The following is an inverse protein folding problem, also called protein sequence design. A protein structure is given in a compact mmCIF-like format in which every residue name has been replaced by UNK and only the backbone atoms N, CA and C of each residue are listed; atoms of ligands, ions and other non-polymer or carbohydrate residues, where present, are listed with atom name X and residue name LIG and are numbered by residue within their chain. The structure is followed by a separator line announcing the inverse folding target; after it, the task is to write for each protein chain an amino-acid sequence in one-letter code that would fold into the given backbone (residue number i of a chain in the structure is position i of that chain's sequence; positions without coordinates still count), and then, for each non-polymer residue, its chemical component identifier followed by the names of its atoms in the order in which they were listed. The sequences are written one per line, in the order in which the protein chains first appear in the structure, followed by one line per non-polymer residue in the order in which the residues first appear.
data_IF_834040108425
#
_entry.id   IF_834040108425
#
_cell.length_a   1.000
_cell.length_b   1.000
_cell.length_c   1.000
_cell.angle_alpha   90.00
_cell.angle_beta   90.00
_cell.angle_gamma   90.00
#
_symmetry.space_group_name_H-M   'P 1'
#
loop_
_entity.id
_entity.type
_entity.pdbx_description
1 polymer ?
#
# COMPACT_ATOMS: atom_id res chain seq x y z
N UNK A 1 9.67 -12.31 15.23
CA UNK A 1 11.05 -11.35 14.98
C UNK A 1 9.73 -10.13 14.30
N UNK A 2 9.45 -9.63 15.08
CA UNK A 2 8.30 -8.05 14.77
C UNK A 2 8.25 -8.04 13.25
N UNK A 3 7.02 -8.55 12.46
CA UNK A 3 6.46 -8.25 11.38
C UNK A 3 6.40 -6.63 10.52
N UNK A 4 7.15 -6.58 10.12
CA UNK A 4 7.23 -4.85 9.58
C UNK A 4 6.01 -4.38 9.43
N UNK A 5 4.98 -5.18 9.28
CA UNK A 5 3.58 -4.97 9.23
C UNK A 5 2.57 -4.02 9.90
N UNK A 6 3.51 -4.66 11.37
CA UNK A 6 2.78 -4.06 12.81
C UNK A 6 3.21 -2.77 12.71
N UNK A 7 4.11 -2.04 12.34
CA UNK A 7 4.64 -0.72 12.00
C UNK A 7 3.66 -0.30 10.73
N UNK A 8 2.54 0.01 10.59
CA UNK A 8 2.26 0.54 9.90
C UNK A 8 0.91 1.52 10.87
N UNK A 9 0.97 1.14 11.88
CA UNK A 9 0.46 1.85 12.86
C UNK A 9 0.99 2.58 14.22
N UNK A 10 2.42 2.47 13.96
CA UNK A 10 2.88 3.63 14.40
C UNK A 10 2.41 4.65 14.69
N UNK A 11 2.66 5.03 15.79
CA UNK A 11 2.27 6.92 15.63
C UNK A 11 2.93 7.51 15.37
N UNK A 12 4.15 7.61 14.91
CA UNK A 12 4.72 8.33 14.64
C UNK A 12 4.68 7.94 12.62
N UNK A 13 4.26 9.05 11.96
CA UNK A 13 4.08 9.13 10.36
C UNK A 13 5.11 8.82 9.72
N UNK A 14 6.50 9.11 10.26
CA UNK A 14 7.61 8.21 9.47
C UNK A 14 8.28 7.22 9.63
N UNK A 15 7.67 6.58 10.96
CA UNK A 15 7.88 5.47 11.06
C UNK A 15 7.06 4.41 10.41
N UNK A 16 5.53 4.85 9.69
CA UNK A 16 4.77 4.56 9.10
C UNK A 16 5.47 4.38 7.63
N UNK A 17 5.61 5.83 7.27
CA UNK A 17 6.28 5.79 5.92
C UNK A 17 7.18 4.61 5.63
N UNK A 18 8.42 4.78 6.36
CA UNK A 18 9.49 3.91 6.58
C UNK A 18 9.20 2.40 5.96
N UNK A 19 8.49 2.16 6.79
CA UNK A 19 7.39 0.88 6.88
C UNK A 19 7.01 0.47 5.41
N UNK A 20 5.77 1.52 4.97
CA UNK A 20 5.42 1.44 3.66
C UNK A 20 6.45 1.07 2.46
N UNK A 21 7.57 2.23 3.31
CA UNK A 21 8.50 2.09 2.09
C UNK A 21 9.41 0.54 1.96
N UNK A 22 9.75 0.57 3.02
CA UNK A 22 10.20 -1.21 2.94
C UNK A 22 9.47 -2.10 2.29
N UNK A 23 8.15 -2.62 2.82
CA UNK A 23 7.15 -3.23 2.19
C UNK A 23 7.38 -3.41 0.71
N UNK A 24 7.11 -1.70 0.04
CA UNK A 24 6.67 -1.65 -1.62
C UNK A 24 8.34 -2.38 -1.95
N UNK A 25 9.75 -2.67 -1.50
CA UNK A 25 10.88 -2.96 -1.93
C UNK A 25 10.28 -4.86 -1.51
N UNK A 26 10.18 -5.35 -0.47
CA UNK A 26 10.02 -6.72 -0.38
C UNK A 26 8.58 -7.36 -0.59
N UNK A 27 8.32 -7.60 -1.69
CA UNK A 27 6.75 -7.91 -1.71
C UNK A 27 6.26 -8.72 -1.44
N UNK A 28 7.08 -10.11 -1.25
CA UNK A 28 6.65 -10.98 -0.30
C UNK A 28 6.50 -11.15 1.16
N UNK A 29 6.84 -9.81 1.74
CA UNK A 29 6.67 -9.43 3.07
C UNK A 29 5.26 -8.48 3.15
N UNK A 30 5.31 -7.64 2.36
CA UNK A 30 3.90 -6.91 1.77
C UNK A 30 2.58 -8.23 1.80
N UNK A 31 3.08 -9.00 0.79
CA UNK A 31 1.72 -10.21 0.86
C UNK A 31 1.52 -10.82 1.81
N UNK A 32 2.32 -11.10 2.77
CA UNK A 32 2.12 -11.69 4.12
C UNK A 32 1.04 -10.59 5.27
N UNK A 33 1.64 -9.76 4.42
CA UNK A 33 0.79 -8.11 5.53
C UNK A 33 -0.20 -7.56 4.55
N UNK A 34 -1.21 -8.10 3.43
CA UNK A 34 -2.12 -7.59 2.64
C UNK A 34 -3.25 -6.37 3.32
N UNK A 35 -4.01 -7.18 4.39
CA UNK A 35 -5.07 -6.99 5.34
C UNK A 35 -4.47 -5.56 6.01
N UNK A 36 -3.25 -5.66 6.45
CA UNK A 36 -2.71 -4.15 7.30
C UNK A 36 -2.04 -3.20 6.30
N UNK A 37 -1.85 -3.76 5.33
CA UNK A 37 -1.70 -2.49 3.96
C UNK A 37 -3.15 -1.80 3.72
N UNK A 38 -3.98 -2.90 3.36
CA UNK A 38 -5.38 -2.38 2.76
C UNK A 38 -6.03 -1.53 4.09
N UNK A 39 -6.04 -1.85 5.35
CA UNK A 39 -6.04 -1.15 6.73
C UNK A 39 -5.51 0.38 6.73
N UNK A 40 -4.22 0.32 6.31
CA UNK A 40 -3.34 1.44 6.33
C UNK A 40 -3.77 2.58 5.15
N UNK A 41 -4.15 2.40 4.29
CA UNK A 41 -4.45 2.95 2.68
C UNK A 41 -6.35 3.48 3.11
N UNK A 42 -7.03 2.90 4.21
CA UNK A 42 -8.29 2.73 4.47
C UNK A 42 -8.07 3.91 5.72
N UNK A 43 -7.19 4.24 6.76
CA UNK A 43 -7.38 5.00 7.85
C UNK A 43 -7.45 7.07 7.38
N UNK A 44 -8.47 6.71 8.33
CA UNK A 44 -9.16 8.82 8.11
C UNK A 44 -8.02 9.27 8.85
N UNK A 45 -7.64 10.52 7.88
CA UNK A 45 -6.72 11.55 7.77
C UNK A 45 -5.14 10.87 7.95
N UNK A 46 -5.28 9.94 7.37
CA UNK A 46 -3.53 8.99 7.31
C UNK A 46 -2.60 10.08 6.24
N UNK A 47 -1.19 9.90 6.31
CA UNK A 47 -0.40 11.19 5.76
C UNK A 47 -0.08 10.46 4.33
N UNK A 48 -0.04 11.70 3.39
CA UNK A 48 -0.13 11.46 1.92
C UNK A 48 1.06 10.92 1.48
N UNK A 49 1.96 10.73 2.18
CA UNK A 49 3.74 9.92 1.71
C UNK A 49 3.30 8.85 2.09
N UNK A 50 2.56 8.25 3.50
CA UNK A 50 1.58 6.93 3.99
C UNK A 50 1.15 6.25 2.81
N UNK A 51 0.45 6.79 2.77
CA UNK A 51 -0.66 6.54 1.26
C UNK A 51 0.26 5.91 0.44
N UNK A 52 1.05 7.06 -0.11
CA UNK A 52 1.60 6.51 -1.20
C UNK A 52 2.87 5.07 -1.04
N UNK A 53 3.26 4.88 0.13
CA UNK A 53 3.97 4.23 0.27
C UNK A 53 3.47 3.15 -0.07
N UNK A 54 2.08 2.92 0.29
CA UNK A 54 1.25 1.75 0.94
C UNK A 54 0.35 1.52 -0.47
N UNK A 55 0.25 2.69 -1.26
CA UNK A 55 0.20 1.86 -2.92
C UNK A 55 1.02 1.68 -3.48
N UNK A 56 2.27 1.64 -3.64
CA UNK A 56 3.12 1.14 -4.65
C UNK A 56 3.60 -0.44 -3.86
N UNK A 57 3.56 -0.46 -2.12
CA UNK A 57 3.65 -1.88 -1.74
C UNK A 57 2.21 -3.23 -2.56
N UNK A 58 1.36 -2.01 -2.30
CA UNK A 58 0.20 -3.33 -2.82
C UNK A 58 0.49 -3.43 -4.50
N UNK A 59 0.77 -2.03 -5.23
CA UNK A 59 1.03 -2.68 -6.75
C UNK A 59 2.28 -3.30 -6.85
N UNK A 60 3.66 -3.82 -6.04
CA UNK A 60 4.31 -4.24 -5.85
C UNK A 60 4.04 -5.95 -5.53
N UNK A 61 2.58 -6.41 -5.30
CA UNK A 61 2.37 -7.27 -4.91
C UNK A 61 1.80 -7.91 -5.98
N UNK A 62 1.51 -7.33 -6.66
CA UNK A 62 0.75 -7.88 -8.22
C UNK A 62 -0.49 -8.13 -8.48
N UNK A 63 -0.89 -9.56 -8.72
CA UNK A 63 -1.89 -9.61 -8.99
C UNK A 63 -3.06 -10.47 -7.46
N UNK A 64 -2.11 -10.85 -6.97
CA UNK A 64 -2.81 -11.47 -5.17
C UNK A 64 -3.42 -9.88 -4.44
N UNK A 65 -2.69 -9.02 -4.98
CA UNK A 65 -3.81 -7.69 -4.17
C UNK A 65 -4.57 -7.01 -4.82
N UNK A 66 -5.25 -7.96 -5.52
CA UNK A 66 -7.27 -7.47 -6.12
C UNK A 66 -7.76 -7.38 -5.26
N UNK A 67 -7.81 -7.97 -3.66
CA UNK A 67 -8.65 -7.71 -2.79
C UNK A 67 -8.21 -5.41 -2.32
N UNK A 68 -7.41 -4.79 -2.87
CA UNK A 68 -6.94 -4.01 -2.44
C UNK A 68 -7.28 -2.24 -3.36
N UNK A 69 -8.02 -3.46 -4.65
CA UNK A 69 -8.50 -2.80 -5.94
C UNK A 69 -9.78 -1.58 -5.17
N UNK A 70 -10.26 -1.53 -4.45
CA UNK A 70 -11.29 -0.68 -3.66
C UNK A 70 -11.02 0.29 -3.20
N UNK A 71 -9.65 0.08 -2.52
CA UNK A 71 -8.86 1.31 -1.43
C UNK A 71 -8.24 1.71 -2.83
N UNK A 72 -7.85 1.31 -3.30
CA UNK A 72 -6.67 2.00 -4.70
C UNK A 72 -7.24 3.16 -5.78
N UNK A 73 -8.19 2.91 -5.47
CA UNK A 73 -9.40 3.74 -6.55
C UNK A 73 -10.14 4.51 -5.32
N UNK A 74 -9.90 4.02 -4.30
CA UNK A 74 -10.40 5.84 -3.50
C UNK A 74 -8.71 6.61 -3.64
N UNK A 75 -7.86 6.02 -3.51
CA UNK A 75 -6.52 6.97 -3.35
C UNK A 75 -6.19 7.86 -4.94
N UNK A 76 -6.82 7.08 -5.68
CA UNK A 76 -6.44 7.59 -7.35
C UNK A 76 -7.55 8.86 -7.15
N UNK A 77 -8.30 9.27 -6.67
CA UNK A 77 -9.44 10.41 -6.31
C UNK A 77 -8.15 11.40 -5.65
N UNK A 78 -7.73 10.92 -4.65
CA UNK A 78 -6.56 12.12 -4.16
C UNK A 78 -5.38 12.63 -5.67
N UNK A 79 -5.57 13.63 -5.40
CA UNK A 79 -4.44 14.47 -6.34
C UNK A 79 -2.85 14.16 -6.72
N UNK A 80 -2.22 13.83 -5.24
CA UNK A 80 -1.02 13.38 -4.36
C UNK A 80 -0.30 11.71 -4.07
N UNK A 81 -1.74 11.05 -4.36
CA UNK A 81 -1.49 9.64 -4.61
C UNK A 81 -1.82 9.15 -5.60
N UNK A 82 -2.69 9.57 -6.42
CA UNK A 82 -3.11 9.25 -7.23
C UNK A 82 -2.12 8.63 -9.00
N UNK A 83 -0.99 8.89 -8.81
CA UNK A 83 -0.14 8.32 -9.54
C UNK A 83 0.31 7.11 -9.05
N UNK A 84 0.57 6.66 -7.92
CA UNK A 84 0.80 5.27 -6.51
C UNK A 84 0.02 4.74 -7.32
N UNK A 85 -1.87 4.74 -6.82
CA UNK A 85 -3.11 4.19 -7.21
C UNK A 85 -2.88 3.58 -8.35
N UNK A 86 -2.72 4.58 -9.39
CA UNK A 86 -3.25 4.28 -10.98
C UNK A 86 -2.39 3.11 -11.35
N UNK A 87 -0.72 3.34 -10.96
CA UNK A 87 0.05 2.32 -11.01
C UNK A 87 0.19 1.16 -10.29
N UNK A 88 -0.21 0.92 -9.28
CA UNK A 88 -0.61 -0.36 -8.84
C UNK A 88 -2.10 -1.26 -8.89
N UNK A 89 -2.81 -0.32 -9.21
CA UNK A 89 -4.22 -0.31 -10.11
C UNK A 89 -3.75 -1.42 -11.44
N UNK A 90 -2.59 -0.88 -12.12
CA UNK A 90 -2.23 -1.35 -13.43
C UNK A 90 -1.57 -2.74 -12.89
N UNK A 91 -0.76 -3.19 -12.04
CA UNK A 91 -0.02 -3.77 -11.89
C UNK A 91 -0.40 -4.89 -11.35
N UNK A 92 -1.45 -4.92 -10.83
CA UNK A 92 -2.71 -5.91 -10.42
C UNK A 92 -3.78 -6.88 -11.19
N UNK A 93 -4.10 -5.69 -12.53
CA UNK A 93 -4.39 -6.12 -13.35
C UNK A 93 -3.87 -6.69 -14.82
N UNK A 94 -1.99 -5.88 -14.67
CA UNK A 94 -1.63 -6.35 -15.89
C UNK A 94 -1.11 -8.06 -16.19
N UNK A 95 -1.53 -8.63 -15.08
CA UNK A 95 -0.96 -9.75 -15.65
C UNK A 95 -2.28 -11.02 -15.67
N UNK A 96 -3.40 -10.69 -16.77
CA UNK A 96 -4.59 -11.72 -17.00
C UNK A 96 -4.26 -11.47 -18.61
N UNK A 97 -3.30 -12.07 -18.52
CA UNK A 97 -3.07 -12.40 -20.36
C UNK A 97 -2.40 -14.00 -20.33
#
# INVERSE_FOLDING_TARGET
GDTLVAHLRDPDENVRMVVGNALAAHPAAAGRGMGQLIAAAQAPGEHRHVLRSVAVALGSIGPDARDALPVLRELEKMPLVRWQAQWAIRQILAQGR
#
